data_IF_335029053605
#
_entry.id   IF_335029053605
#
_cell.length_a   1.000
_cell.length_b   1.000
_cell.length_c   1.000
_cell.angle_alpha   90.00
_cell.angle_beta   90.00
_cell.angle_gamma   90.00
#
_symmetry.space_group_name_H-M   'P 1'
#
loop_
_entity.id
_entity.type
_entity.pdbx_description
1 polymer ?
#
# COMPACT_ATOMS: atom_id res chain seq x y z
N UNK A 1 -2.30 4.04 -13.79
CA UNK A 1 -3.65 3.12 -13.80
C UNK A 1 -3.63 1.35 -14.70
N UNK A 2 -2.45 0.78 -15.20
CA UNK A 2 -2.28 0.03 -15.75
C UNK A 2 -2.38 -1.53 -14.54
N UNK A 3 -1.71 -1.01 -13.47
CA UNK A 3 -1.63 -1.90 -12.32
C UNK A 3 -2.91 -2.22 -12.19
N UNK A 4 -3.58 -1.87 -11.72
CA UNK A 4 -5.31 -1.54 -11.06
C UNK A 4 -5.80 -2.88 -12.18
N UNK A 5 -5.89 -2.19 -12.95
CA UNK A 5 -6.51 -3.13 -14.36
C UNK A 5 -5.67 -4.17 -14.80
N UNK A 6 -4.49 -4.67 -14.44
CA UNK A 6 -4.13 -5.95 -14.51
C UNK A 6 -4.26 -6.85 -13.19
N UNK A 7 -4.19 -6.68 -12.14
CA UNK A 7 -4.87 -6.84 -10.91
C UNK A 7 -5.79 -7.38 -10.95
N UNK A 8 -6.99 -6.37 -11.45
CA UNK A 8 -8.38 -6.85 -12.06
C UNK A 8 -8.81 -8.22 -12.35
N UNK A 9 -7.79 -8.30 -13.43
CA UNK A 9 -7.57 -9.31 -14.25
C UNK A 9 -6.72 -11.01 -13.52
N UNK A 10 -6.06 -10.68 -12.94
CA UNK A 10 -5.59 -11.77 -12.22
C UNK A 10 -6.01 -12.38 -10.46
N UNK A 11 -6.62 -10.77 -10.13
CA UNK A 11 -7.20 -11.83 -8.63
C UNK A 11 -8.88 -12.70 -9.16
N UNK A 12 -8.08 -13.39 -8.06
CA UNK A 12 -10.02 -13.87 -8.26
C UNK A 12 -11.33 -13.29 -7.58
N UNK A 13 -12.42 -13.25 -8.72
CA UNK A 13 -13.04 -12.81 -8.75
C UNK A 13 -13.63 -12.49 -7.06
N UNK A 14 -13.36 -13.26 -6.04
CA UNK A 14 -13.76 -12.80 -4.95
C UNK A 14 -12.47 -11.81 -3.93
N UNK A 15 -11.68 -11.26 -4.67
CA UNK A 15 -10.78 -10.41 -4.27
C UNK A 15 -11.10 -9.36 -4.61
N UNK A 16 -10.65 -8.30 -3.94
CA UNK A 16 -11.42 -6.89 -4.48
C UNK A 16 -10.18 -6.04 -4.26
N UNK A 17 -9.65 -5.28 -5.09
CA UNK A 17 -8.71 -4.11 -5.75
C UNK A 17 -9.29 -3.15 -5.43
N UNK A 18 -9.21 -1.71 -4.96
CA UNK A 18 -9.68 -0.35 -4.47
C UNK A 18 -8.97 0.55 -4.97
N UNK A 19 -9.15 1.67 -5.67
CA UNK A 19 -7.86 2.81 -6.12
C UNK A 19 -8.80 3.58 -4.87
N UNK A 20 -8.03 4.90 -4.40
CA UNK A 20 -7.90 5.83 -3.36
C UNK A 20 -9.42 5.13 -2.50
N UNK A 21 -8.30 4.84 -1.63
CA UNK A 21 -9.81 4.27 -0.27
C UNK A 21 -9.23 5.51 1.11
N UNK A 22 -8.72 6.57 0.64
CA UNK A 22 -8.11 7.64 1.41
C UNK A 22 -9.70 8.13 2.13
N UNK A 23 -11.02 8.43 1.91
CA UNK A 23 -11.90 8.82 2.30
C UNK A 23 -13.04 7.55 3.52
N UNK A 24 -12.33 6.23 3.04
CA UNK A 24 -12.44 5.09 3.95
C UNK A 24 -11.94 5.26 5.47
N UNK A 25 -10.24 5.11 4.81
CA UNK A 25 -9.42 4.92 5.88
C UNK A 25 -9.13 6.50 6.93
N UNK A 26 -9.80 7.60 6.43
CA UNK A 26 -9.38 8.83 7.38
C UNK A 26 -8.23 9.37 7.45
N UNK A 27 -7.78 9.11 6.29
CA UNK A 27 -5.80 9.28 6.47
C UNK A 27 -5.93 10.57 5.51
N UNK A 28 -5.05 11.14 5.80
CA UNK A 28 -4.78 12.71 5.06
C UNK A 28 -3.54 12.10 4.10
N UNK A 29 -3.04 11.40 3.88
CA UNK A 29 -1.96 10.85 2.65
C UNK A 29 -2.68 9.43 1.94
N UNK A 30 -2.70 9.84 0.37
CA UNK A 30 -2.91 8.95 -0.47
C UNK A 30 -2.39 7.39 -0.31
N UNK A 31 -2.42 6.07 -0.22
CA UNK A 31 -2.46 5.02 -0.16
C UNK A 31 -3.15 4.61 -1.62
N UNK A 32 -2.47 4.40 -2.41
CA UNK A 32 -2.86 4.27 -4.08
C UNK A 32 -3.88 2.95 -4.01
N UNK A 33 -3.34 1.81 -3.56
CA UNK A 33 -4.22 0.58 -3.37
C UNK A 33 -4.33 -0.18 -2.03
N UNK A 34 -5.86 -0.60 -1.82
CA UNK A 34 -5.99 -1.88 -1.07
C UNK A 34 -6.96 -3.11 -1.43
N UNK A 35 -6.19 -4.15 -0.27
CA UNK A 35 -6.61 -5.22 -1.56
C UNK A 35 -7.10 -6.33 -0.40
N UNK A 36 -8.64 -6.90 -0.62
CA UNK A 36 -9.43 -7.91 0.23
C UNK A 36 -8.88 -9.11 0.38
N UNK A 37 -7.58 -9.46 0.17
CA UNK A 37 -7.79 -10.95 0.21
C UNK A 37 -7.54 -11.64 1.44
N UNK A 38 -8.18 -10.94 2.34
CA UNK A 38 -8.30 -12.03 3.76
C UNK A 38 -6.62 -10.96 4.18
N UNK A 39 -5.63 -10.51 4.03
CA UNK A 39 -4.01 -9.93 4.09
C UNK A 39 -4.75 -8.30 4.38
N UNK A 40 -5.82 -7.76 3.43
CA UNK A 40 -6.17 -6.45 3.51
C UNK A 40 -4.68 -5.94 3.55
N UNK A 41 -4.32 -6.02 2.47
CA UNK A 41 -2.86 -5.22 1.54
C UNK A 41 -2.85 -4.24 1.63
N UNK A 42 -2.22 -2.85 2.16
CA UNK A 42 -2.33 -1.82 1.72
C UNK A 42 -1.02 -1.66 0.94
N UNK A 43 -0.93 -1.28 -0.50
CA UNK A 43 -0.24 -0.83 -1.48
C UNK A 43 0.11 0.38 -1.67
N UNK A 44 1.19 0.83 -1.61
CA UNK A 44 1.68 2.54 -1.92
C UNK A 44 2.92 2.40 -3.21
N UNK A 45 2.60 2.79 -4.48
CA UNK A 45 3.87 3.06 -5.52
C UNK A 45 4.47 4.54 -5.47
N UNK A 46 5.33 4.47 -5.64
CA UNK A 46 6.49 5.24 -5.67
C UNK A 46 6.39 5.83 -6.95
N UNK A 47 6.15 6.59 -7.98
CA UNK A 47 6.60 7.23 -9.11
C UNK A 47 7.81 7.83 -9.22
N UNK A 48 8.60 8.68 -8.52
CA UNK A 48 9.46 9.34 -8.62
C UNK A 48 10.64 9.14 -8.18
N UNK A 49 10.49 7.47 -7.56
CA UNK A 49 12.02 6.92 -7.32
C UNK A 49 12.78 8.03 -5.94
N UNK A 50 12.06 8.55 -5.36
CA UNK A 50 12.44 9.48 -4.24
C UNK A 50 12.34 9.40 -2.93
N UNK A 51 12.81 8.74 -2.00
CA UNK A 51 13.00 8.79 -0.44
C UNK A 51 11.91 7.56 0.01
N UNK A 52 12.51 6.36 -0.68
CA UNK A 52 11.73 5.37 -0.21
C UNK A 52 11.54 5.68 1.46
N UNK A 53 12.55 6.25 2.44
CA UNK A 53 12.76 6.31 3.58
C UNK A 53 11.45 6.86 4.33
N UNK A 54 11.12 8.04 3.51
CA UNK A 54 10.59 9.11 4.39
C UNK A 54 9.18 8.52 4.55
N UNK A 55 8.86 7.85 2.89
CA UNK A 55 7.55 6.92 2.92
C UNK A 55 7.42 5.47 4.41
N UNK A 56 8.50 5.29 4.39
CA UNK A 56 8.78 3.67 5.66
C UNK A 56 8.02 4.45 6.88
N UNK A 57 8.69 5.74 7.24
CA UNK A 57 8.40 6.04 8.35
C UNK A 57 6.74 7.02 8.56
N UNK A 58 5.83 6.82 7.81
CA UNK A 58 4.60 6.75 7.56
C UNK A 58 3.99 5.76 8.59
N UNK A 59 4.25 4.08 8.20
CA UNK A 59 4.13 3.37 8.41
C UNK A 59 4.72 2.85 10.19
N UNK A 60 5.66 3.64 10.54
CA UNK A 60 6.22 3.36 12.09
C UNK A 60 5.40 3.75 12.76
N UNK A 61 6.04 3.56 13.78
CA UNK A 61 4.63 3.99 15.21
C UNK A 61 4.95 5.55 15.58
N UNK A 62 3.68 5.89 15.16
CA UNK A 62 3.62 7.81 15.37
C UNK A 62 3.55 8.14 13.99
N UNK A 63 3.37 7.21 12.87
CA UNK A 63 3.38 7.66 11.42
C UNK A 63 1.96 7.72 11.34
N UNK A 64 1.93 8.81 9.86
CA UNK A 64 0.52 9.03 9.66
C UNK A 64 -0.06 8.30 8.74
N UNK A 65 0.54 6.65 9.01
CA UNK A 65 -0.57 5.34 8.39
C UNK A 65 -1.28 4.63 9.33
N UNK A 66 -0.75 5.04 10.86
CA UNK A 66 -1.50 4.26 11.62
C UNK A 66 -2.85 3.39 11.40
N UNK A 67 -3.44 4.45 11.47
CA UNK A 67 -5.10 3.93 10.79
C UNK A 67 -5.14 3.09 9.78
N UNK A 68 -4.05 2.92 8.83
CA UNK A 68 -4.04 2.03 7.72
C UNK A 68 -3.28 0.30 8.06
N UNK A 69 -2.75 0.68 9.29
CA UNK A 69 -2.31 -0.02 10.28
C UNK A 69 -3.19 -0.94 10.47
N UNK A 70 -3.68 -0.54 11.34
CA UNK A 70 -4.41 -1.19 11.96
C UNK A 70 -5.87 -2.49 11.55
N UNK A 71 -6.04 -2.16 10.31
CA UNK A 71 -7.00 -2.20 9.13
C UNK A 71 -5.48 -3.46 8.13
N UNK A 72 -4.47 -3.53 8.52
CA UNK A 72 -4.19 -3.84 6.71
C UNK A 72 -3.19 -4.81 8.01
N UNK A 73 -2.94 -6.35 7.60
CA UNK A 73 -2.08 -7.31 8.42
C UNK A 73 -0.60 -7.11 7.04
N UNK A 74 -1.02 -6.57 5.88
CA UNK A 74 0.32 -6.81 5.15
C UNK A 74 0.32 -5.51 4.09
N UNK A 75 1.65 -4.99 3.66
CA UNK A 75 1.44 -3.78 3.04
C UNK A 75 2.93 -4.10 1.52
N UNK A 76 2.74 -3.03 1.15
CA UNK A 76 3.97 -3.32 -0.16
C UNK A 76 4.02 -1.67 -0.90
N UNK A 77 5.34 -1.69 -0.54
CA UNK A 77 5.64 -0.28 -0.95
C UNK A 77 6.63 -0.67 -2.69
N UNK A 78 5.89 -0.51 -4.08
CA UNK A 78 6.37 -0.81 -5.23
C UNK A 78 7.21 0.77 -5.82
N UNK A 79 8.40 0.65 -5.70
CA UNK A 79 9.32 1.72 -6.62
C UNK A 79 9.06 1.30 -8.58
N UNK A 80 8.34 1.70 -8.84
CA UNK A 80 7.83 1.55 -10.54
C UNK A 80 9.66 2.01 -11.08
N UNK A 81 10.18 2.38 -10.70
CA UNK A 81 11.55 2.80 -11.73
C UNK A 81 12.57 2.05 -10.74
N UNK A 82 12.20 1.04 -9.85
CA UNK A 82 13.14 0.60 -9.31
C UNK A 82 12.73 -1.16 -9.24
N UNK A 83 12.59 -1.43 -9.90
CA UNK A 83 11.64 -2.74 -9.31
C UNK A 83 11.94 -4.11 -8.32
N UNK A 84 13.53 -3.95 -8.64
CA UNK A 84 14.20 -4.73 -7.40
C UNK A 84 14.62 -4.04 -6.38
N UNK A 85 13.78 -3.55 -5.61
CA UNK A 85 14.21 -2.28 -4.39
C UNK A 85 13.41 -3.47 -3.74
N UNK A 86 13.50 -4.23 -2.22
CA UNK A 86 13.15 -5.06 -2.04
C UNK A 86 11.94 -4.29 -1.00
N UNK A 87 11.02 -5.29 -0.80
CA UNK A 87 9.87 -4.64 -0.08
C UNK A 87 9.96 -4.49 1.48
N UNK A 88 9.63 -3.22 1.52
CA UNK A 88 10.24 -2.96 3.06
C UNK A 88 9.06 -3.62 3.69
N UNK A 89 9.14 -4.55 5.36
CA UNK A 89 8.37 -4.32 6.58
C UNK A 89 8.62 -4.09 7.74
N UNK A 90 7.75 -2.92 7.51
CA UNK A 90 7.96 -1.76 8.88
C UNK A 90 7.87 -2.83 10.30
N UNK A 91 8.61 -2.73 11.00
CA UNK A 91 8.41 -3.27 12.55
C UNK A 91 7.17 -3.63 12.73
N UNK A 92 7.13 -5.36 12.68
CA UNK A 92 5.61 -5.52 13.82
C UNK A 92 6.04 -5.32 14.98
N UNK A 93 5.28 -4.75 15.77
CA UNK A 93 4.98 -4.69 17.36
C UNK A 93 4.83 -6.03 17.63
#
# INVERSE_FOLDING_TARGET
MEFYRTATQVLPCNIFISPDVRAHFKSSRYLDFWVNDGQCWAIKLLWDGSDVFSYKAHFDKGGIYIPIREISKEWATIDIRCPGLPNYEPERL
#
